data_IF_080904636104
#
_entry.id   IF_080904636104
#
_cell.length_a   1.000
_cell.length_b   1.000
_cell.length_c   1.000
_cell.angle_alpha   90.00
_cell.angle_beta   90.00
_cell.angle_gamma   90.00
#
_symmetry.space_group_name_H-M   'P 1'
#
loop_
_entity.id
_entity.type
_entity.pdbx_description
1 polymer ?
#
# COMPACT_ATOMS: atom_id res chain seq x y z
N UNK A 1 -36.76 0.50 -13.79
CA UNK A 1 -35.53 -0.12 -13.94
C UNK A 1 -34.45 0.81 -13.40
N UNK A 2 -34.20 -0.15 -11.94
CA UNK A 2 -33.39 1.09 -10.87
C UNK A 2 -32.07 1.16 -11.57
N UNK A 3 -31.69 2.76 -11.46
CA UNK A 3 -30.08 3.22 -11.79
C UNK A 3 -29.09 2.48 -11.07
N UNK A 4 -28.97 1.08 -11.55
CA UNK A 4 -27.33 0.33 -11.48
C UNK A 4 -26.69 1.26 -10.31
N UNK A 5 -26.68 0.93 -9.13
CA UNK A 5 -25.87 2.11 -8.00
C UNK A 5 -24.73 1.57 -8.30
N UNK A 6 -23.37 2.95 -9.06
CA UNK A 6 -22.12 2.96 -9.29
C UNK A 6 -21.48 2.22 -7.73
N UNK A 7 -20.50 1.19 -8.41
CA UNK A 7 -19.61 0.51 -7.67
C UNK A 7 -18.84 1.29 -6.98
N UNK A 8 -18.48 1.10 -5.72
CA UNK A 8 -17.39 2.04 -5.19
C UNK A 8 -16.45 0.74 -4.33
N UNK A 9 -15.30 1.74 -4.37
CA UNK A 9 -13.67 0.71 -4.10
C UNK A 9 -12.99 1.37 -2.95
N UNK A 10 -12.67 1.30 -2.11
CA UNK A 10 -11.41 1.78 -1.36
C UNK A 10 -9.98 1.79 -1.94
N UNK A 11 -9.42 2.44 -1.50
CA UNK A 11 -7.89 2.01 -1.60
C UNK A 11 -7.26 2.68 -0.68
N UNK A 12 -5.91 1.94 0.07
CA UNK A 12 -5.04 2.15 1.51
C UNK A 12 -3.46 1.55 1.28
N UNK A 13 -3.14 2.59 2.24
CA UNK A 13 -1.59 1.75 1.67
C UNK A 13 -0.93 1.91 3.04
N UNK A 14 -0.45 0.66 4.00
CA UNK A 14 -0.07 -0.06 4.94
C UNK A 14 1.28 -0.23 4.63
N UNK A 15 2.12 -0.38 6.03
CA UNK A 15 3.41 -0.81 6.00
C UNK A 15 4.31 -0.06 5.75
N UNK A 16 5.79 -0.05 5.74
CA UNK A 16 6.81 0.99 5.42
C UNK A 16 6.50 1.66 4.04
N UNK A 17 6.64 2.78 3.40
CA UNK A 17 6.92 3.27 2.16
C UNK A 17 7.31 2.45 1.49
N UNK A 18 7.48 2.81 0.00
CA UNK A 18 8.29 2.96 -1.14
C UNK A 18 8.24 3.16 -2.25
N UNK A 19 8.47 3.73 -3.31
CA UNK A 19 8.76 4.07 -4.85
C UNK A 19 7.83 3.41 -4.70
N UNK A 20 7.00 4.26 -6.22
CA UNK A 20 6.21 3.44 -7.24
C UNK A 20 4.48 3.77 -6.19
N UNK A 21 4.36 3.60 -5.13
CA UNK A 21 3.12 3.70 -4.40
C UNK A 21 1.87 4.71 -4.90
N UNK A 22 2.39 5.73 -5.35
CA UNK A 22 1.57 6.74 -5.77
C UNK A 22 1.30 6.49 -7.37
N UNK A 23 1.92 5.36 -7.87
CA UNK A 23 1.57 4.98 -9.63
C UNK A 23 0.70 3.68 -9.02
N UNK A 24 0.67 3.22 -7.82
CA UNK A 24 -0.36 1.87 -7.73
C UNK A 24 -1.63 2.53 -7.39
N UNK A 25 -1.64 3.53 -6.58
CA UNK A 25 -3.05 4.57 -6.35
C UNK A 25 -3.45 4.81 -7.36
N UNK A 26 -2.58 5.84 -8.55
CA UNK A 26 -3.38 6.37 -9.54
C UNK A 26 -3.34 4.88 -10.84
N UNK A 27 -2.93 3.81 -10.73
CA UNK A 27 -2.95 3.03 -12.01
C UNK A 27 -4.31 2.11 -11.58
N UNK A 28 -5.23 1.80 -10.18
CA UNK A 28 -6.01 1.26 -9.93
C UNK A 28 -7.20 2.41 -9.95
N UNK A 29 -7.11 3.53 -9.11
CA UNK A 29 -8.09 4.63 -9.17
C UNK A 29 -8.23 5.43 -10.63
N UNK A 30 -7.73 5.40 -11.92
CA UNK A 30 -8.03 6.21 -12.49
C UNK A 30 -8.62 5.11 -13.49
N UNK A 31 -8.29 3.71 -13.36
CA UNK A 31 -8.96 2.77 -14.29
C UNK A 31 -10.24 2.50 -13.72
N UNK A 32 -10.36 2.54 -12.29
CA UNK A 32 -11.67 2.38 -11.38
C UNK A 32 -12.57 3.57 -12.26
N UNK A 33 -12.40 4.77 -11.94
CA UNK A 33 -13.06 6.06 -12.14
C UNK A 33 -13.45 6.21 -14.33
N UNK A 34 -12.13 6.21 -14.80
CA UNK A 34 -11.96 6.56 -16.49
C UNK A 34 -13.12 5.18 -17.17
N UNK A 35 -12.65 3.59 -17.11
CA UNK A 35 -12.98 2.56 -17.64
C UNK A 35 -14.10 2.20 -17.04
N UNK A 36 -14.43 1.92 -15.58
CA UNK A 36 -15.73 1.55 -15.03
C UNK A 36 -16.65 2.26 -14.62
N UNK A 37 -16.56 3.41 -14.49
CA UNK A 37 -17.04 4.21 -13.69
C UNK A 37 -17.60 4.35 -12.39
N UNK A 38 -16.75 3.77 -11.99
CA UNK A 38 -16.57 3.73 -10.35
C UNK A 38 -16.39 4.62 -9.43
N UNK A 39 -16.41 4.54 -8.32
CA UNK A 39 -16.48 5.54 -7.21
C UNK A 39 -14.85 5.03 -6.49
N UNK A 40 -14.32 6.05 -6.11
CA UNK A 40 -13.04 5.74 -5.16
C UNK A 40 -12.76 6.67 -4.04
N UNK A 41 -12.33 6.01 -2.82
CA UNK A 41 -12.10 6.56 -1.83
C UNK A 41 -10.68 6.39 -1.14
N UNK A 42 -9.97 7.15 -0.85
CA UNK A 42 -8.58 6.71 -0.54
C UNK A 42 -8.87 7.20 1.07
N UNK A 43 -7.92 5.44 1.96
CA UNK A 43 -8.36 6.13 3.31
C UNK A 43 -7.07 6.59 4.05
N UNK A 44 -7.02 7.50 4.76
CA UNK A 44 -5.10 7.93 5.17
C UNK A 44 -5.13 7.26 6.16
N UNK A 45 -3.43 7.26 5.87
CA UNK A 45 -2.84 6.24 7.20
C UNK A 45 -2.66 4.56 7.21
N UNK A 46 -3.57 4.29 6.16
CA UNK A 46 -3.46 2.71 6.34
C UNK A 46 -4.82 2.49 6.73
N UNK A 47 -4.67 1.17 7.55
CA UNK A 47 -6.44 0.45 8.04
C UNK A 47 -6.67 1.66 9.27
N UNK A 48 -5.99 2.37 9.81
CA UNK A 48 -5.77 3.62 10.88
C UNK A 48 -7.45 4.23 10.50
N UNK A 49 -6.91 4.91 9.17
CA UNK A 49 -8.39 5.68 8.82
C UNK A 49 -9.44 5.08 8.03
N UNK A 50 -9.35 3.83 7.86
CA UNK A 50 -10.34 2.82 7.87
C UNK A 50 -11.18 2.85 9.02
N UNK A 51 -10.46 2.14 10.36
CA UNK A 51 -10.56 1.99 11.50
C UNK A 51 -11.14 3.54 11.47
N UNK A 52 -10.89 4.62 11.56
CA UNK A 52 -11.77 5.89 11.85
C UNK A 52 -12.48 6.61 10.92
N UNK A 53 -12.62 6.18 9.96
CA UNK A 53 -13.28 6.67 8.94
C UNK A 53 -12.74 8.01 8.21
N UNK A 54 -11.68 8.10 8.12
CA UNK A 54 -10.66 9.09 8.03
C UNK A 54 -10.20 8.81 6.25
N UNK A 55 -11.02 9.20 5.43
CA UNK A 55 -10.78 8.96 3.78
C UNK A 55 -11.22 10.40 3.33
N UNK A 56 -10.55 10.28 1.59
CA UNK A 56 -10.71 11.15 0.94
C UNK A 56 -11.81 10.76 -0.72
N UNK A 57 -12.30 11.64 -1.68
CA UNK A 57 -12.88 11.26 -2.59
C UNK A 57 -11.55 11.34 -3.16
N UNK A 58 -11.02 9.95 -4.29
CA UNK A 58 -10.23 10.00 -5.38
C UNK A 58 -10.58 10.41 -6.53
N UNK A 59 -11.13 11.64 -6.98
CA UNK A 59 -11.61 12.08 -8.05
C UNK A 59 -10.09 12.12 -9.45
N UNK A 60 -10.48 12.07 -10.26
CA UNK A 60 -9.25 12.19 -11.33
C UNK A 60 -8.25 13.01 -11.14
N UNK A 61 -8.58 14.18 -11.06
CA UNK A 61 -7.73 15.66 -11.01
C UNK A 61 -6.68 15.20 -9.46
N UNK A 62 -7.22 14.32 -8.59
CA UNK A 62 -6.32 14.04 -7.25
C UNK A 62 -5.22 12.86 -8.06
N UNK A 63 -5.31 12.24 -8.94
CA UNK A 63 -4.79 10.89 -9.86
C UNK A 63 -3.84 11.84 -10.64
N UNK A 64 -3.93 12.95 -11.05
CA UNK A 64 -3.16 13.61 -11.89
C UNK A 64 -1.61 13.85 -10.97
N UNK A 65 -0.53 14.11 -11.98
CA UNK A 65 0.72 14.28 -11.47
C UNK A 65 1.37 13.73 -10.34
N UNK A 66 1.18 12.71 -9.83
CA UNK A 66 1.19 11.63 -8.67
C UNK A 66 2.94 10.81 -9.04
N UNK A 67 2.48 10.27 -10.06
CA UNK A 67 3.49 9.33 -10.91
C UNK A 67 5.17 9.43 -10.38
N UNK A 68 5.80 10.96 -10.09
CA UNK A 68 6.81 11.03 -10.20
C UNK A 68 6.79 11.61 -8.66
N UNK A 69 6.06 11.09 -7.45
CA UNK A 69 5.91 11.82 -6.38
C UNK A 69 6.40 10.39 -5.25
N UNK A 70 7.49 10.60 -4.82
CA UNK A 70 7.75 9.90 -3.49
C UNK A 70 6.78 9.77 -2.54
N UNK A 71 6.73 8.53 -1.67
CA UNK A 71 6.09 8.12 -0.35
C UNK A 71 4.49 8.05 -1.27
N UNK A 72 3.52 8.36 -0.18
CA UNK A 72 1.82 8.03 -0.67
C UNK A 72 1.83 8.99 -0.29
N UNK A 73 0.47 9.81 -1.28
CA UNK A 73 -0.19 10.36 -1.38
C UNK A 73 -1.87 10.16 0.14
N UNK A 74 -1.74 9.10 0.56
CA UNK A 74 -2.63 8.71 1.56
C UNK A 74 -1.83 8.57 2.76
N UNK A 75 -0.71 8.59 3.04
CA UNK A 75 0.17 8.38 3.72
C UNK A 75 0.39 6.48 4.41
N UNK A 76 0.73 6.10 5.51
CA UNK A 76 0.80 5.10 6.40
C UNK A 76 0.63 4.81 7.43
N UNK A 77 0.32 3.52 7.84
CA UNK A 77 0.64 3.58 9.49
C UNK A 77 0.80 1.99 9.45
N UNK A 78 1.51 1.25 10.83
CA UNK A 78 1.96 -0.04 10.90
C UNK A 78 0.86 -0.57 11.89
N UNK A 79 -0.25 -0.01 11.56
CA UNK A 79 -1.87 -0.48 12.29
C UNK A 79 -1.85 -1.96 12.29
N UNK A 80 -2.13 -2.90 13.24
CA UNK A 80 -2.59 -4.27 13.11
C UNK A 80 -4.04 -4.34 13.63
N UNK A 81 -4.97 -4.49 12.96
CA UNK A 81 -6.21 -4.84 13.77
C UNK A 81 -6.34 -5.95 14.20
N UNK A 82 -5.54 -6.88 13.59
CA UNK A 82 -5.84 -8.13 14.37
C UNK A 82 -5.10 -8.60 15.24
N UNK A 83 -4.24 -7.60 16.03
CA UNK A 83 -3.45 -7.63 17.31
C UNK A 83 -3.99 -7.39 18.16
N UNK A 84 -4.90 -7.86 19.43
CA UNK A 84 -5.32 -7.36 20.17
C UNK A 84 -4.44 -6.73 21.55
N UNK A 85 -4.68 -5.59 21.82
CA UNK A 85 -3.99 -4.78 22.47
C UNK A 85 -4.08 -4.84 24.05
N UNK A 86 -3.35 -4.26 24.98
CA UNK A 86 -3.48 -3.84 26.77
C UNK A 86 -4.46 -3.54 27.25
N UNK A 87 -5.43 -2.85 26.32
CA UNK A 87 -6.36 -1.69 27.03
C UNK A 87 -7.77 -1.92 26.43
N UNK A 88 -9.11 -2.23 26.91
CA UNK A 88 -10.25 -2.37 26.46
C UNK A 88 -10.74 -2.49 24.68
N UNK A 89 -9.84 -3.58 24.83
CA UNK A 89 -10.00 -3.79 23.30
C UNK A 89 -11.23 -3.64 22.64
N UNK A 90 -11.28 -2.55 21.63
CA UNK A 90 -12.38 -2.19 20.71
C UNK A 90 -11.89 -3.16 19.44
N UNK A 91 -13.14 -3.74 19.14
CA UNK A 91 -13.23 -5.08 18.43
C UNK A 91 -12.67 -4.45 16.65
N UNK A 92 -11.74 -4.43 16.31
CA UNK A 92 -11.08 -3.47 15.05
C UNK A 92 -11.91 -3.94 13.91
N UNK A 93 -11.13 -5.57 14.33
CA UNK A 93 -12.27 -6.21 12.22
C UNK A 93 -13.70 -6.06 12.34
N UNK A 94 -14.23 -5.84 13.49
CA UNK A 94 -15.71 -5.56 13.80
C UNK A 94 -15.71 -3.54 12.66
N UNK A 95 -15.62 -3.14 13.62
CA UNK A 95 -15.27 -1.37 12.85
C UNK A 95 -15.06 -1.50 11.38
N UNK A 96 -14.11 -2.25 11.11
CA UNK A 96 -13.41 -2.09 9.65
C UNK A 96 -14.76 -2.63 8.77
N UNK A 97 -15.19 -4.03 9.35
CA UNK A 97 -16.39 -4.22 8.25
C UNK A 97 -17.34 -3.55 8.05
N UNK A 98 -17.72 -3.04 9.63
CA UNK A 98 -18.70 -2.28 10.02
C UNK A 98 -18.96 -0.70 8.95
N UNK A 99 -17.38 -0.20 8.92
CA UNK A 99 -17.27 0.73 8.45
C UNK A 99 -17.17 0.82 6.57
N UNK A 100 -16.95 -0.41 6.50
CA UNK A 100 -16.72 -1.50 4.99
C UNK A 100 -18.30 -1.16 4.30
N UNK A 101 -19.07 -1.59 5.08
CA UNK A 101 -20.54 -1.80 5.03
C UNK A 101 -21.11 0.18 4.86
N UNK A 102 -20.95 0.46 5.92
CA UNK A 102 -21.45 1.74 5.94
C UNK A 102 -21.23 2.78 4.88
N UNK A 103 -19.76 2.60 4.20
CA UNK A 103 -19.91 3.56 3.20
C UNK A 103 -20.03 3.00 2.03
N UNK A 104 -20.71 1.44 2.12
CA UNK A 104 -20.98 0.50 0.70
C UNK A 104 -19.93 0.40 -0.51
N UNK A 105 -18.75 -0.12 0.39
CA UNK A 105 -17.61 -0.42 -0.52
C UNK A 105 -18.32 -1.99 -0.85
N UNK A 106 -17.43 -2.09 -2.54
CA UNK A 106 -18.02 -3.09 -2.76
C UNK A 106 -16.57 -3.98 -3.06
N UNK A 107 -15.31 -3.30 -2.83
CA UNK A 107 -13.94 -3.90 -2.78
C UNK A 107 -12.91 -2.98 -1.46
N UNK A 108 -12.17 -3.85 -1.22
CA UNK A 108 -11.10 -2.50 -0.40
C UNK A 108 -9.50 -2.95 -1.20
N UNK A 109 -8.84 -1.96 -1.34
CA UNK A 109 -7.78 -2.26 -2.62
C UNK A 109 -6.28 -2.15 -0.97
N UNK A 110 -5.68 -2.90 -0.79
CA UNK A 110 -4.50 -3.45 0.51
C UNK A 110 -3.33 -3.25 -0.13
N UNK A 111 -2.85 -2.05 -0.53
CA UNK A 111 -1.44 -1.66 -1.16
C UNK A 111 -0.51 -2.17 0.30
N UNK A 112 0.51 -3.29 0.31
CA UNK A 112 1.47 -3.27 1.21
C UNK A 112 1.92 -4.53 1.30
N UNK A 113 3.31 -4.54 2.06
CA UNK A 113 4.20 -5.86 2.52
C UNK A 113 3.67 -7.02 2.96
N UNK A 114 4.23 -7.63 3.50
CA UNK A 114 3.87 -8.91 4.13
C UNK A 114 2.47 -8.75 5.27
N UNK A 115 2.65 -7.68 6.00
CA UNK A 115 1.71 -7.90 7.18
C UNK A 115 0.98 -6.99 6.68
N UNK A 116 0.39 -6.34 5.86
CA UNK A 116 -0.91 -6.01 5.17
C UNK A 116 -1.74 -6.98 4.53
N UNK A 117 -0.67 -7.99 3.91
CA UNK A 117 -1.42 -9.09 2.87
C UNK A 117 -1.68 -10.16 4.18
N UNK A 118 -1.15 -10.37 5.50
CA UNK A 118 -2.23 -11.14 6.53
C UNK A 118 -3.22 -10.38 6.58
N UNK A 119 -3.34 -8.87 6.78
CA UNK A 119 -4.30 -8.01 7.49
C UNK A 119 -5.66 -8.30 5.95
N UNK A 120 -5.02 -8.92 4.46
CA UNK A 120 -6.03 -8.60 3.56
C UNK A 120 -6.68 -9.64 3.61
N UNK A 121 -5.66 -11.07 3.88
CA UNK A 121 -6.59 -11.99 4.09
C UNK A 121 -7.63 -12.90 4.60
N UNK A 122 -7.26 -11.93 6.63
CA UNK A 122 -8.06 -12.03 7.80
C UNK A 122 -9.58 -11.23 7.13
N UNK A 123 -9.20 -10.19 6.43
CA UNK A 123 -10.54 -9.14 5.84
C UNK A 123 -11.15 -10.29 5.09
N UNK A 124 -10.75 -10.98 4.33
CA UNK A 124 -11.65 -11.93 3.21
C UNK A 124 -12.26 -13.01 3.70
N UNK A 125 -11.47 -13.51 5.06
CA UNK A 125 -12.11 -14.51 5.47
C UNK A 125 -13.22 -13.64 6.30
N UNK A 126 -13.53 -12.36 6.51
CA UNK A 126 -14.60 -11.90 7.16
C UNK A 126 -16.05 -11.74 5.89
N UNK A 127 -15.34 -11.88 4.77
CA UNK A 127 -16.44 -11.66 4.16
C UNK A 127 -16.43 -10.42 2.98
N UNK A 128 -15.40 -10.02 2.80
CA UNK A 128 -15.32 -8.32 2.52
C UNK A 128 -14.40 -8.97 1.29
N UNK A 129 -14.36 -7.98 0.16
CA UNK A 129 -13.76 -8.42 -1.11
C UNK A 129 -12.88 -7.47 -1.12
N UNK A 130 -11.31 -8.14 -0.83
CA UNK A 130 -10.35 -7.39 -0.79
C UNK A 130 -9.49 -8.33 -2.21
N UNK A 131 -8.60 -6.94 -2.47
CA UNK A 131 -7.71 -6.88 -3.23
C UNK A 131 -5.98 -6.60 -3.10
N UNK A 132 -5.15 -7.51 -2.91
CA UNK A 132 -4.00 -7.48 -2.37
C UNK A 132 -2.77 -6.81 -3.29
N UNK A 133 -2.12 -5.52 -3.09
CA UNK A 133 -1.01 -5.22 -4.36
C UNK A 133 0.41 -5.60 -3.39
N UNK A 134 1.05 -6.55 -3.68
CA UNK A 134 2.39 -6.19 -2.95
C UNK A 134 3.32 -5.92 -3.22
N UNK A 135 3.79 -5.07 -1.57
CA UNK A 135 4.37 -3.45 -2.01
C UNK A 135 5.50 -3.35 -1.04
N UNK A 136 7.07 -4.02 -1.35
CA UNK A 136 7.82 -3.67 -0.33
C UNK A 136 9.07 -3.67 -1.17
N UNK A 137 10.37 -3.59 -0.26
CA UNK A 137 11.58 -2.88 -1.44
C UNK A 137 12.17 -4.14 -1.49
N UNK A 138 11.54 -5.23 -0.24
CA UNK A 138 12.29 -6.43 0.14
C UNK A 138 12.35 -7.81 -0.55
N UNK A 139 11.58 -7.45 -1.59
CA UNK A 139 10.88 -8.23 -2.48
C UNK A 139 10.39 -9.71 -1.97
N UNK A 140 9.98 -9.43 -0.50
CA UNK A 140 9.94 -11.17 0.08
C UNK A 140 8.28 -11.30 0.03
N UNK A 141 7.69 -11.21 -1.31
CA UNK A 141 5.38 -11.07 -0.81
C UNK A 141 5.55 -12.60 -1.60
N UNK A 142 5.16 -13.63 -1.03
CA UNK A 142 4.48 -14.70 -1.65
C UNK A 142 3.68 -14.35 -2.78
N UNK A 143 4.28 -15.09 -3.67
CA UNK A 143 2.99 -15.37 -4.94
C UNK A 143 3.36 -13.98 -6.10
N UNK A 144 4.55 -13.19 -6.22
CA UNK A 144 5.04 -12.24 -7.23
C UNK A 144 6.43 -12.88 -7.29
N UNK A 145 6.87 -12.25 -8.40
CA UNK A 145 8.15 -12.65 -8.54
C UNK A 145 9.07 -10.92 -8.35
N UNK A 146 7.91 -10.09 -8.63
CA UNK A 146 8.89 -8.80 -8.25
C UNK A 146 7.58 -7.99 -7.28
N UNK A 147 8.06 -7.22 -6.47
CA UNK A 147 6.81 -6.22 -5.55
C UNK A 147 7.67 -4.22 -6.17
N UNK A 148 6.10 -4.29 -5.56
CA UNK A 148 6.40 -2.40 -6.15
C UNK A 148 7.94 -1.99 -4.80
N UNK A 149 8.64 -0.96 -5.52
CA UNK A 149 9.79 -0.59 -4.78
C UNK A 149 11.18 -1.40 -4.92
N UNK A 150 10.91 -2.86 -5.40
CA UNK A 150 12.29 -2.93 -5.49
C UNK A 150 12.88 -2.81 -6.41
N UNK A 151 12.75 -2.31 -7.05
CA UNK A 151 13.71 -2.27 -8.72
C UNK A 151 14.29 -1.23 -8.35
N UNK A 152 13.94 -0.08 -7.79
CA UNK A 152 14.13 1.48 -7.32
C UNK A 152 15.13 0.92 -6.15
N UNK A 153 14.64 0.36 -5.52
CA UNK A 153 15.83 0.31 -4.33
C UNK A 153 17.06 -0.54 -4.55
N UNK A 154 16.51 -1.37 -5.76
CA UNK A 154 18.49 -1.89 -6.63
C UNK A 154 19.03 -1.10 -6.83
N UNK A 155 18.38 -0.57 -7.87
CA UNK A 155 18.78 0.81 -8.61
C UNK A 155 19.84 1.70 -7.69
N UNK A 156 19.04 2.43 -6.74
CA UNK A 156 19.53 3.14 -5.63
C UNK A 156 21.36 2.29 -5.15
N UNK A 157 20.79 1.30 -4.25
CA UNK A 157 21.66 -0.02 -4.07
C UNK A 157 22.97 0.20 -5.28
N UNK A 158 22.86 -0.04 -6.37
CA UNK A 158 23.81 -0.02 -7.77
C UNK A 158 24.64 1.40 -7.86
N UNK A 159 23.76 2.32 -7.84
CA UNK A 159 24.16 3.57 -7.51
C UNK A 159 25.46 4.01 -6.47
N UNK A 160 24.84 3.61 -5.57
CA UNK A 160 25.59 3.71 -4.30
C UNK A 160 26.97 3.01 -4.59
N UNK A 161 26.79 1.33 -4.88
CA UNK A 161 28.34 0.83 -4.13
C UNK A 161 29.05 1.45 -5.91
N UNK A 162 28.38 1.93 -7.72
CA UNK A 162 29.43 2.01 -8.09
C UNK A 162 29.81 3.61 -8.08
N UNK A 163 29.48 4.56 -7.14
CA UNK A 163 30.13 5.58 -6.51
C UNK A 163 31.17 4.88 -5.69
N UNK A 164 31.14 4.14 -4.94
CA UNK A 164 32.46 3.79 -4.05
C UNK A 164 33.34 3.32 -4.68
N UNK A 165 33.17 2.68 -5.80
CA UNK A 165 34.17 1.87 -6.27
C UNK A 165 34.95 2.35 -6.77
N UNK A 166 35.15 3.64 -7.39
CA UNK A 166 36.06 4.72 -7.53
C UNK A 166 37.28 5.12 -6.53
N UNK A 167 36.77 5.00 -5.49
CA UNK A 167 37.38 5.73 -3.86
C UNK A 167 38.10 4.49 -3.48
N UNK A 168 37.94 3.29 -3.51
CA UNK A 168 38.03 2.13 -2.97
C UNK A 168 39.42 1.46 -3.77
N UNK A 169 39.18 1.52 -5.61
CA UNK A 169 40.12 1.39 -6.28
C UNK A 169 41.58 2.34 -6.19
N UNK A 170 40.89 3.81 -5.99
CA UNK A 170 42.16 4.41 -5.68
C UNK A 170 43.30 4.59 -4.67
N UNK A 171 42.51 3.77 -3.66
CA UNK A 171 43.27 3.80 -1.87
C UNK A 171 43.31 2.67 -1.63
N UNK A 172 43.20 1.41 -2.54
CA UNK A 172 43.32 0.14 -2.23
C UNK A 172 42.52 -0.14 -0.76
N UNK A 173 41.50 0.50 -0.60
CA UNK A 173 40.35 -0.35 0.44
C UNK A 173 39.36 -1.08 0.13
N UNK A 174 39.22 -2.15 1.42
CA UNK A 174 37.90 -2.42 1.32
C UNK A 174 37.01 -1.35 2.20
N UNK A 175 35.75 -2.23 1.13
CA UNK A 175 34.64 -1.38 1.71
C UNK A 175 33.40 -2.24 2.00
N UNK A 176 32.82 -2.04 3.52
CA UNK A 176 31.49 -2.59 3.76
C UNK A 176 30.22 -1.75 3.35
N UNK A 177 29.08 -2.52 2.77
CA UNK A 177 28.06 -1.91 2.36
C UNK A 177 26.68 -2.49 2.80
N UNK A 178 25.76 -1.86 3.77
CA UNK A 178 25.05 -2.47 4.45
C UNK A 178 23.87 -1.84 3.49
N UNK A 179 23.15 -3.54 2.75
CA UNK A 179 22.16 -2.56 2.22
C UNK A 179 20.30 -3.37 2.80
N UNK A 180 19.11 -2.72 2.41
CA UNK A 180 18.01 -3.10 3.43
C UNK A 180 17.54 -4.43 2.71
N UNK A 181 16.73 -4.88 3.06
CA UNK A 181 16.01 -6.57 2.93
C UNK A 181 15.31 -7.48 4.01
N UNK A 182 15.31 -6.66 4.86
CA UNK A 182 14.57 -7.25 6.14
C UNK A 182 15.03 -8.69 5.91
N UNK A 183 14.34 -9.89 6.28
CA UNK A 183 14.78 -11.03 6.47
C UNK A 183 14.41 -12.20 5.40
N UNK A 184 14.58 -11.36 4.06
CA UNK A 184 14.45 -11.97 2.21
C UNK A 184 15.39 -13.09 2.30
#
# INVERSE_FOLDING_TARGET
MDKSKKKRIGILTAGGDCPGLNAAIRGVGKTAIVKYGMEVVGFSSGFLGLINKEYVHLEEKRLSGILTLGGTILGTSREKPYKRGTQLDVNKPALIKQHYDELGLDALVCIGGNGTMKTASLLTNEGMNIIGIPKTIDNDVWGTDLTFGFDSALWIATDAIDRLHTTANSHNRVMVIEVMGHDA
#
